data_IF_990474469884
#
_entry.id   IF_990474469884
#
_cell.length_a   1.000
_cell.length_b   1.000
_cell.length_c   1.000
_cell.angle_alpha   90.00
_cell.angle_beta   90.00
_cell.angle_gamma   90.00
#
_symmetry.space_group_name_H-M   'P 1'
#
loop_
_entity.id
_entity.type
_entity.pdbx_description
1 polymer ?
#
# COMPACT_ATOMS: atom_id res chain seq x y z
N UNK A 1 -5.08 -3.08 18.85
CA UNK A 1 -5.07 -1.88 18.97
C UNK A 1 -6.59 -1.23 17.92
N UNK A 2 -7.58 -0.86 18.15
CA UNK A 2 -8.33 -0.45 17.57
C UNK A 2 -8.65 0.58 16.39
N UNK A 3 -7.58 1.29 16.47
CA UNK A 3 -7.16 2.45 15.09
C UNK A 3 -6.09 1.78 14.36
N UNK A 4 -6.18 1.62 13.08
CA UNK A 4 -5.16 1.33 11.95
C UNK A 4 -3.69 2.57 11.91
N UNK A 5 -4.41 3.74 12.31
CA UNK A 5 -3.40 4.90 12.61
C UNK A 5 -2.68 4.64 13.96
N UNK A 6 -2.87 4.10 14.65
CA UNK A 6 -2.06 3.68 16.09
C UNK A 6 -1.08 2.39 16.05
N UNK A 7 -1.23 1.73 14.98
CA UNK A 7 -0.59 0.69 14.47
C UNK A 7 0.93 1.31 15.00
N UNK A 8 1.77 0.31 15.44
CA UNK A 8 3.21 0.72 15.60
C UNK A 8 3.84 0.48 14.02
N UNK A 9 3.47 -0.24 13.07
CA UNK A 9 4.55 0.23 11.79
C UNK A 9 4.01 1.71 11.26
N UNK A 10 2.64 2.11 11.80
CA UNK A 10 2.12 3.39 11.02
C UNK A 10 3.10 4.41 11.64
N UNK A 11 3.39 4.67 13.11
CA UNK A 11 3.83 5.56 13.32
C UNK A 11 5.82 5.38 12.70
N UNK A 12 5.95 3.80 12.66
CA UNK A 12 7.51 4.27 11.92
C UNK A 12 7.41 4.79 10.78
N UNK A 13 6.83 4.27 10.05
CA UNK A 13 6.36 4.56 8.33
C UNK A 13 6.22 6.44 8.41
N UNK A 14 5.35 6.98 9.58
CA UNK A 14 5.18 8.08 9.92
C UNK A 14 6.91 9.01 10.09
N UNK A 15 7.89 8.47 10.88
CA UNK A 15 9.22 8.56 10.62
C UNK A 15 10.19 8.23 10.00
N UNK A 16 9.74 7.51 9.24
CA UNK A 16 10.79 6.97 7.86
C UNK A 16 11.22 7.74 6.71
N UNK A 17 12.53 8.28 6.21
CA UNK A 17 12.25 9.25 5.51
C UNK A 17 11.98 8.02 3.85
N UNK A 18 12.24 7.07 3.49
CA UNK A 18 11.86 5.65 2.47
C UNK A 18 11.00 4.85 2.96
N UNK A 19 10.50 4.44 1.91
CA UNK A 19 10.12 3.06 1.76
C UNK A 19 10.69 2.59 0.22
N UNK A 20 11.16 0.91 0.71
CA UNK A 20 11.11 -0.21 0.02
C UNK A 20 10.33 -1.03 -0.09
N UNK A 21 9.97 -1.19 -1.35
CA UNK A 21 8.78 -2.45 -1.87
C UNK A 21 9.99 -3.03 -2.75
N UNK A 22 9.71 -4.24 -1.78
CA UNK A 22 10.70 -5.46 -2.66
C UNK A 22 9.50 -6.76 -3.14
N UNK A 23 9.03 -6.62 -4.52
CA UNK A 23 8.28 -7.59 -4.83
C UNK A 23 9.08 -8.78 -5.40
N UNK A 24 8.37 -9.73 -5.67
CA UNK A 24 8.68 -11.35 -5.80
C UNK A 24 7.96 -11.98 -6.57
N UNK A 25 8.05 -13.05 -7.34
CA UNK A 25 7.33 -14.16 -8.63
C UNK A 25 5.93 -15.04 -7.37
N UNK A 26 6.21 -15.10 -6.28
CA UNK A 26 5.88 -15.96 -5.52
C UNK A 26 4.04 -15.49 -4.87
N UNK A 27 4.18 -14.38 -4.35
CA UNK A 27 3.44 -13.80 -3.80
C UNK A 27 2.91 -12.34 -4.38
N UNK A 28 1.36 -11.77 -4.15
CA UNK A 28 1.16 -10.03 -4.77
C UNK A 28 1.49 -9.65 -3.12
N UNK A 29 1.97 -8.79 -2.94
CA UNK A 29 1.92 -7.61 -1.53
C UNK A 29 0.91 -7.45 -1.38
N UNK A 30 -0.03 -6.74 -2.58
CA UNK A 30 -0.80 -6.26 -2.42
C UNK A 30 -2.74 -6.86 -2.42
N UNK A 31 -2.57 -7.99 -2.37
CA UNK A 31 -3.64 -9.08 -1.68
C UNK A 31 -3.74 -9.03 -0.25
N UNK A 32 -2.81 -8.23 0.28
CA UNK A 32 -3.23 -7.87 1.82
C UNK A 32 -3.10 -6.65 1.97
N UNK A 33 -4.22 -6.59 3.05
CA UNK A 33 -5.05 -4.89 3.17
C UNK A 33 -3.90 -4.07 4.08
N UNK A 34 -2.97 -4.83 4.85
CA UNK A 34 -1.87 -3.87 6.01
C UNK A 34 -0.76 -3.51 5.05
N UNK A 35 -0.63 -4.07 3.74
CA UNK A 35 0.49 -3.43 3.15
C UNK A 35 -0.43 -2.14 1.60
N UNK A 36 -1.35 -2.46 1.50
CA UNK A 36 -1.98 -1.20 1.31
C UNK A 36 -2.66 -0.12 1.52
N UNK A 37 -2.76 -0.30 3.19
CA UNK A 37 -2.05 0.62 4.70
C UNK A 37 -0.99 1.27 4.16
N UNK A 38 -0.13 0.51 4.29
CA UNK A 38 1.13 1.04 3.89
C UNK A 38 1.74 2.15 2.90
N UNK A 39 1.31 1.71 1.51
CA UNK A 39 0.90 2.98 0.73
C UNK A 39 0.25 4.08 0.96
N UNK A 40 -0.85 4.01 1.09
CA UNK A 40 -1.99 4.65 1.84
C UNK A 40 -1.04 6.02 2.81
N UNK A 41 -0.50 4.81 3.72
CA UNK A 41 0.51 6.30 4.57
C UNK A 41 1.53 6.66 3.87
N UNK A 42 2.12 6.05 3.10
CA UNK A 42 3.49 6.74 2.42
C UNK A 42 2.86 7.45 1.22
N UNK A 43 1.92 7.56 1.02
CA UNK A 43 1.11 8.63 -0.18
C UNK A 43 0.86 9.89 1.14
N UNK A 44 0.39 10.23 2.36
CA UNK A 44 -0.11 11.08 3.09
C UNK A 44 1.09 11.93 3.14
N UNK A 45 2.50 10.84 3.64
CA UNK A 45 3.12 11.44 4.53
C UNK A 45 4.20 11.83 3.50
N UNK A 46 4.01 11.96 1.79
CA UNK A 46 4.70 12.73 0.87
C UNK A 46 5.95 11.67 0.47
N UNK A 47 5.99 10.72 0.87
CA UNK A 47 7.15 9.70 0.36
C UNK A 47 6.76 9.14 -1.06
N UNK A 48 5.96 9.21 -1.59
CA UNK A 48 5.56 8.82 -3.18
C UNK A 48 5.84 9.81 -3.58
N UNK A 49 6.16 11.05 -3.25
CA UNK A 49 6.23 12.12 -4.03
C UNK A 49 7.54 12.66 -3.89
N UNK A 50 8.30 12.30 -2.74
CA UNK A 50 9.88 12.60 -2.48
C UNK A 50 10.82 11.99 -3.21
N UNK A 51 11.75 12.27 -4.36
CA UNK A 51 11.95 11.65 -5.43
C UNK A 51 13.28 10.38 -4.41
N UNK A 52 13.42 9.75 -4.99
CA UNK A 52 14.40 8.42 -4.25
C UNK A 52 13.67 7.83 -2.98
N UNK A 53 12.67 8.82 -2.26
CA UNK A 53 12.19 8.12 -1.35
C UNK A 53 11.29 6.86 -1.13
N UNK A 54 10.27 6.99 -2.36
CA UNK A 54 10.01 5.41 -2.77
C UNK A 54 10.78 4.60 -3.67
N UNK A 55 11.22 3.46 -3.25
CA UNK A 55 11.98 2.44 -3.93
C UNK A 55 11.35 1.40 -4.31
N UNK A 56 11.78 0.57 -5.65
CA UNK A 56 10.88 -0.30 -5.71
C UNK A 56 11.75 -1.70 -6.50
N UNK A 57 11.84 -2.86 -5.71
CA UNK A 57 12.60 -3.52 -6.22
C UNK A 57 12.36 -5.10 -6.37
N UNK A 58 13.03 -6.17 -7.34
CA UNK A 58 12.40 -7.17 -7.28
C UNK A 58 11.58 -7.57 -8.93
N UNK A 59 11.69 -8.42 -8.97
CA UNK A 59 10.97 -9.12 -10.18
C UNK A 59 9.33 -8.72 -10.09
N UNK A 60 8.72 -7.84 -11.28
CA UNK A 60 7.37 -8.46 -11.08
C UNK A 60 6.81 -9.39 -11.19
N UNK A 61 5.81 -9.93 -10.80
CA UNK A 61 4.88 -11.00 -11.10
C UNK A 61 4.12 -10.67 -12.15
N UNK A 62 4.52 -11.96 -13.70
CA UNK A 62 4.21 -11.91 -14.89
C UNK A 62 2.91 -12.81 -15.12
N UNK A 63 2.34 -13.22 -14.01
CA UNK A 63 1.41 -13.85 -13.96
C UNK A 63 -0.19 -12.93 -13.86
N UNK A 64 0.42 -11.52 -13.19
CA UNK A 64 -0.73 -11.25 -12.38
C UNK A 64 -0.83 -9.45 -12.92
N UNK A 65 -1.15 -9.04 -14.51
CA UNK A 65 -1.47 -7.77 -15.06
C UNK A 65 -2.45 -6.97 -14.58
N UNK A 66 -2.98 -7.84 -13.86
CA UNK A 66 -4.57 -7.08 -12.83
C UNK A 66 -3.92 -5.71 -12.36
N UNK A 67 -4.97 -4.77 -12.69
CA UNK A 67 -4.70 -3.60 -11.94
C UNK A 67 -4.93 -4.35 -10.38
N UNK A 68 -4.79 -3.12 -9.07
CA UNK A 68 -4.83 -3.55 -8.00
C UNK A 68 -6.45 -2.58 -8.07
N UNK A 69 -7.23 -3.78 -7.01
CA UNK A 69 -8.28 -3.03 -6.22
C UNK A 69 -8.26 -3.43 -5.19
N UNK A 70 -7.97 -2.66 -3.86
CA UNK A 70 -7.56 -2.26 -2.71
C UNK A 70 -9.13 -2.87 -1.90
N UNK A 71 -10.10 -2.69 -2.07
CA UNK A 71 -11.51 -3.49 -1.60
C UNK A 71 -11.08 -5.14 -1.85
N UNK A 72 -10.70 -5.86 -2.53
CA UNK A 72 -10.49 -6.78 -2.94
C UNK A 72 -9.50 -7.78 -1.92
N UNK A 73 -8.68 -6.70 -1.31
CA UNK A 73 -7.46 -7.64 -0.49
C UNK A 73 -7.45 -7.97 0.77
N UNK A 74 -7.00 -9.01 1.18
CA UNK A 74 -7.54 -10.00 2.37
C UNK A 74 -7.10 -9.30 3.22
N UNK A 75 -7.29 -9.51 4.51
CA UNK A 75 -7.37 -9.96 6.10
C UNK A 75 -7.12 -10.79 6.87
N UNK A 76 -5.94 -11.30 7.35
CA UNK A 76 -6.76 -12.22 8.87
C UNK A 76 -7.93 -11.72 9.71
N UNK A 77 -7.92 -10.60 10.00
CA UNK A 77 -8.98 -9.60 10.42
C UNK A 77 -9.76 -9.07 9.51
N UNK A 78 -11.23 -9.22 9.49
CA UNK A 78 -12.12 -8.88 8.68
C UNK A 78 -12.14 -7.14 9.29
N UNK A 79 -12.33 -6.66 10.88
CA UNK A 79 -12.26 -5.41 11.32
C UNK A 79 -11.03 -4.79 11.25
N UNK A 80 -10.21 -5.40 10.95
CA UNK A 80 -9.07 -4.08 10.20
C UNK A 80 -9.29 -3.97 8.71
N UNK A 81 -9.92 -4.89 8.00
CA UNK A 81 -10.32 -4.73 6.63
C UNK A 81 -11.32 -3.15 6.39
N UNK A 82 -11.85 -3.56 6.88
CA UNK A 82 -13.30 -2.53 7.53
C UNK A 82 -12.63 -1.18 7.84
N UNK A 83 -11.89 -1.27 8.87
CA UNK A 83 -11.24 0.12 9.64
C UNK A 83 -10.70 0.88 8.57
N UNK A 84 -9.48 -0.03 7.69
CA UNK A 84 -8.54 0.41 7.10
C UNK A 84 -9.20 0.97 5.84
N UNK A 85 -10.35 0.65 5.26
CA UNK A 85 -11.16 0.82 4.06
C UNK A 85 -11.76 2.07 4.18
N UNK A 86 -12.18 1.76 5.16
CA UNK A 86 -13.10 3.27 6.00
C UNK A 86 -12.35 4.15 6.12
N UNK A 87 -11.15 4.39 6.80
CA UNK A 87 -10.43 5.05 6.77
C UNK A 87 -9.67 6.17 5.56
N UNK A 88 -9.53 5.23 4.49
CA UNK A 88 -8.64 5.83 3.20
C UNK A 88 -10.00 6.44 2.08
N UNK A 89 -11.45 5.38 2.21
CA UNK A 89 -12.43 6.02 1.66
C UNK A 89 -13.41 7.28 2.00
N UNK A 90 -12.93 7.37 3.57
CA UNK A 90 -13.21 8.65 4.32
C UNK A 90 -12.84 10.21 3.73
N UNK A 91 -11.54 9.69 2.79
CA UNK A 91 -10.73 10.99 2.37
C UNK A 91 -11.07 11.25 0.79
N UNK A 92 -11.56 12.51 0.42
CA UNK A 92 -11.87 12.53 -1.64
C UNK A 92 -10.94 12.29 -2.31
N UNK A 93 -11.12 11.34 -3.06
CA UNK A 93 -10.35 10.51 -4.38
C UNK A 93 -9.25 9.74 -3.65
N UNK A 94 -8.83 9.65 -2.71
CA UNK A 94 -7.70 8.86 -1.44
C UNK A 94 -7.64 7.33 -2.43
N UNK A 95 -9.08 6.83 -2.38
CA UNK A 95 -9.08 5.16 -2.86
C UNK A 95 -8.36 5.07 -4.31
N UNK A 96 -8.73 6.25 -5.50
CA UNK A 96 -8.70 5.64 -6.84
C UNK A 96 -6.70 5.93 -6.50
N UNK A 97 -6.49 7.39 -6.02
CA UNK A 97 -5.00 7.18 -5.88
C UNK A 97 -4.01 6.18 -5.53
N UNK A 98 -4.85 5.59 -4.27
CA UNK A 98 -4.00 3.96 -3.85
C UNK A 98 -4.13 3.14 -4.92
N UNK A 99 -5.17 2.86 -5.23
CA UNK A 99 -5.25 1.94 -6.54
C UNK A 99 -4.06 2.56 -7.72
N UNK A 100 -4.41 3.17 -7.94
CA UNK A 100 -3.12 3.73 -9.20
C UNK A 100 -1.72 3.56 -8.77
N UNK A 101 -1.47 4.24 -7.26
CA UNK A 101 -0.59 4.12 -7.19
C UNK A 101 0.64 2.62 -6.83
N UNK A 102 -0.70 1.70 -6.40
CA UNK A 102 -0.15 -0.12 -6.00
C UNK A 102 -0.31 -0.28 -7.76
N UNK A 103 -0.96 0.05 -8.63
CA UNK A 103 -0.76 -0.27 -10.11
C UNK A 103 0.31 -0.40 -10.52
N UNK A 104 1.09 1.18 -10.70
CA UNK A 104 2.61 1.41 -10.68
C UNK A 104 3.57 0.94 -10.32
N UNK A 105 3.18 0.39 -8.91
CA UNK A 105 4.31 -0.05 -8.49
C UNK A 105 4.19 -1.50 -8.71
N UNK A 106 2.84 -2.14 -8.68
CA UNK A 106 3.14 -3.40 -9.21
C UNK A 106 3.55 -3.77 -10.38
N UNK A 107 3.51 -3.04 -11.40
CA UNK A 107 3.98 -2.99 -12.81
C UNK A 107 5.00 -3.03 -13.29
N UNK A 108 6.04 -1.62 -11.98
CA UNK A 108 6.83 -0.97 -12.38
C UNK A 108 8.28 -2.22 -12.89
N UNK A 109 8.77 -1.58 -14.32
CA UNK A 109 10.02 -2.55 -14.55
C UNK A 109 11.13 -1.54 -14.25
N UNK A 110 12.27 -2.42 -13.73
CA UNK A 110 13.65 -1.67 -13.36
C UNK A 110 14.26 -1.85 -14.47
#
# INVERSE_FOLDING_TARGET
GDDPSDAPFTRALSRADKMLVVRNRACELYDRIWCCWEMYMALENGLVTKPGALMVTGPPNRFSMKAVDIAQANASNEDDKRKILSHIMSKQNTYDRVNEKLTQVKLFRS
#
